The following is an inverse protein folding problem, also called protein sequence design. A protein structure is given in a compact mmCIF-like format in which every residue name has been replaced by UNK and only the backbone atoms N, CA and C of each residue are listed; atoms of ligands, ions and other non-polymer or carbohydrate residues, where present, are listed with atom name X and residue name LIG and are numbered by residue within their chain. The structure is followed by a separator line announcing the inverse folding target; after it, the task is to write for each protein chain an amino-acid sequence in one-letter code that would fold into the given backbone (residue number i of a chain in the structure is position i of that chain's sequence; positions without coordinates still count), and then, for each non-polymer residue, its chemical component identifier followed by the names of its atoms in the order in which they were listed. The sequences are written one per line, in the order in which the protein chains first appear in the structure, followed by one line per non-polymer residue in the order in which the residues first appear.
data_IF_791365845699
#
_entry.id   IF_791365845699
#
_cell.length_a   1.000
_cell.length_b   1.000
_cell.length_c   1.000
_cell.angle_alpha   90.00
_cell.angle_beta   90.00
_cell.angle_gamma   90.00
#
_symmetry.space_group_name_H-M   'P 1'
#
loop_
_entity.id
_entity.type
_entity.pdbx_description
1 polymer ?
#
# COMPACT_ATOMS: atom_id res chain seq x y z
N UNK A 1 -5.73 -7.83 23.01
CA UNK A 1 -5.47 -8.08 21.22
C UNK A 1 -5.97 -6.45 21.54
N UNK A 2 -5.40 -5.82 20.35
CA UNK A 2 -5.69 -4.47 20.20
C UNK A 2 -7.18 -3.65 19.78
N UNK A 3 -8.13 -3.53 20.55
CA UNK A 3 -9.74 -3.43 19.50
C UNK A 3 -9.92 -2.76 18.29
N UNK A 4 -8.47 -1.85 18.13
CA UNK A 4 -8.40 -0.92 16.79
C UNK A 4 -8.12 -1.60 15.72
N UNK A 5 -7.25 -2.75 16.15
CA UNK A 5 -6.73 -3.19 14.57
C UNK A 5 -7.72 -4.80 14.24
N UNK A 6 -8.18 -3.98 12.78
CA UNK A 6 -8.75 -5.20 12.06
C UNK A 6 -8.71 -5.94 11.30
N UNK A 7 -7.51 -5.45 11.06
CA UNK A 7 -6.52 -6.38 9.93
C UNK A 7 -5.87 -7.66 11.02
N UNK A 8 -5.30 -8.79 10.32
CA UNK A 8 -5.21 -10.05 10.71
C UNK A 8 -3.58 -10.57 9.68
N UNK A 9 -3.92 -10.02 9.01
CA UNK A 9 -2.83 -10.50 7.55
C UNK A 9 -1.16 -9.63 7.07
N UNK A 10 -0.87 -9.92 7.24
CA UNK A 10 0.26 -8.62 6.59
C UNK A 10 0.12 -8.70 5.36
N UNK A 11 0.46 -7.50 4.06
CA UNK A 11 0.50 -7.75 2.91
C UNK A 11 1.54 -8.34 2.42
N UNK A 12 2.15 -8.68 3.20
CA UNK A 12 3.67 -9.91 3.01
C UNK A 12 3.01 -10.89 2.58
N UNK A 13 1.86 -11.56 3.89
CA UNK A 13 1.30 -13.32 3.93
C UNK A 13 0.48 -12.84 2.84
N UNK A 14 -0.10 -12.19 2.38
CA UNK A 14 -1.02 -12.00 1.06
C UNK A 14 -0.54 -12.05 -0.39
N UNK A 15 1.03 -11.57 -0.05
CA UNK A 15 1.73 -12.13 -1.54
C UNK A 15 2.46 -13.18 -1.84
N UNK A 16 2.19 -13.60 -0.25
CA UNK A 16 2.90 -15.59 -0.37
C UNK A 16 1.64 -16.37 -1.22
N UNK A 17 0.41 -16.00 -0.43
CA UNK A 17 -0.75 -17.16 -0.41
C UNK A 17 -1.53 -17.07 -1.78
N UNK A 18 -1.28 -15.23 -2.21
CA UNK A 18 -2.45 -14.96 -3.41
C UNK A 18 -2.23 -16.56 -4.73
N UNK A 19 -3.64 -16.79 -5.41
CA UNK A 19 -3.51 -17.62 -6.45
C UNK A 19 -3.38 -16.54 -7.51
N UNK A 20 -3.30 -15.02 -7.15
CA UNK A 20 -3.87 -14.07 -8.25
C UNK A 20 -2.30 -13.48 -8.80
N UNK A 21 -2.23 -13.27 -10.74
CA UNK A 21 -1.13 -13.24 -10.65
C UNK A 21 -0.47 -11.45 -10.32
N UNK A 22 0.38 -11.48 -9.49
CA UNK A 22 0.71 -10.28 -9.12
C UNK A 22 1.65 -9.22 -9.99
N UNK A 23 1.06 -7.30 -10.50
CA UNK A 23 1.91 -7.16 -10.85
C UNK A 23 1.86 -5.70 -10.09
N UNK A 24 3.04 -4.95 -10.44
CA UNK A 24 4.05 -3.62 -9.85
C UNK A 24 3.15 -2.69 -10.40
N UNK A 25 2.39 -1.48 -9.84
CA UNK A 25 2.49 -0.44 -11.00
C UNK A 25 3.91 0.48 -10.40
N UNK A 26 4.58 1.17 -11.02
CA UNK A 26 5.82 1.89 -10.68
C UNK A 26 6.92 1.10 -11.34
N UNK A 27 8.08 1.86 -11.45
CA UNK A 27 9.01 1.29 -11.63
C UNK A 27 10.56 1.89 -10.81
N UNK A 28 10.74 2.20 -9.86
CA UNK A 28 11.17 3.60 -8.76
C UNK A 28 11.87 2.50 -8.03
N UNK A 29 12.40 3.26 -6.72
CA UNK A 29 12.90 2.53 -5.72
C UNK A 29 12.26 1.70 -5.09
N UNK A 30 11.01 2.03 -4.71
CA UNK A 30 9.80 1.45 -4.05
C UNK A 30 9.48 -0.01 -4.76
N UNK A 31 9.59 0.13 -5.94
CA UNK A 31 9.47 -1.68 -6.67
C UNK A 31 10.75 -2.32 -6.52
N UNK A 32 11.75 -1.90 -6.61
CA UNK A 32 13.14 -2.64 -6.41
C UNK A 32 13.22 -3.19 -5.25
N UNK A 33 12.51 -2.58 -4.23
CA UNK A 33 12.59 -3.04 -2.62
C UNK A 33 11.39 -3.94 -2.74
N UNK A 34 10.25 -3.90 -3.22
CA UNK A 34 9.48 -5.20 -3.33
C UNK A 34 9.80 -6.12 -4.19
N UNK A 35 10.68 -5.97 -5.57
CA UNK A 35 11.04 -7.27 -6.47
C UNK A 35 11.74 -7.34 -5.34
N UNK A 36 13.39 -7.24 -4.38
CA UNK A 36 13.83 -7.49 -4.32
C UNK A 36 13.40 -9.33 -2.27
N UNK A 37 12.27 -8.48 -2.13
CA UNK A 37 11.65 -9.21 -1.39
C UNK A 37 10.56 -10.12 -2.12
N UNK A 38 10.58 -9.97 -3.24
CA UNK A 38 9.73 -10.91 -3.97
C UNK A 38 10.47 -12.45 -4.17
N UNK A 39 11.63 -11.69 -4.52
CA UNK A 39 12.66 -12.82 -4.73
C UNK A 39 13.12 -13.46 -4.15
N UNK A 40 13.69 -12.92 -2.75
CA UNK A 40 13.82 -13.35 -1.73
C UNK A 40 13.01 -14.57 -0.67
N UNK A 41 11.82 -14.40 -1.18
CA UNK A 41 10.73 -15.31 -0.94
C UNK A 41 10.13 -16.06 -1.77
N UNK A 42 10.78 -16.01 -3.14
CA UNK A 42 10.19 -17.09 -3.83
C UNK A 42 8.80 -16.43 -4.28
N UNK A 43 8.28 -15.73 -4.22
CA UNK A 43 6.96 -14.66 -4.38
C UNK A 43 7.38 -14.41 -6.21
N UNK A 44 6.35 -15.08 -6.79
CA UNK A 44 6.50 -14.23 -8.45
C UNK A 44 6.09 -13.22 -8.49
N UNK A 45 6.26 -12.34 -9.29
CA UNK A 45 5.98 -10.98 -9.64
C UNK A 45 5.47 -11.45 -11.22
N UNK A 46 4.57 -10.86 -12.07
CA UNK A 46 4.49 -11.53 -13.58
C UNK A 46 4.32 -10.24 -14.23
N UNK A 47 4.66 -9.16 -13.73
CA UNK A 47 4.71 -7.83 -14.53
C UNK A 47 4.96 -6.66 -14.01
N UNK A 48 4.90 -5.36 -14.45
CA UNK A 48 5.66 -4.33 -14.34
C UNK A 48 5.14 -3.23 -15.31
N UNK A 49 4.03 -2.62 -14.60
CA UNK A 49 3.34 -1.54 -15.69
C UNK A 49 3.49 -0.25 -15.11
N UNK A 50 3.17 0.72 -15.69
CA UNK A 50 3.00 2.51 -15.34
C UNK A 50 2.22 3.09 -16.20
N UNK A 51 1.45 4.29 -16.04
CA UNK A 51 0.86 5.44 -16.63
C UNK A 51 1.25 5.03 -18.30
N UNK A 52 0.50 5.33 -18.82
CA UNK A 52 0.20 5.24 -20.35
C UNK A 52 1.32 6.09 -21.01
N UNK A 53 1.33 7.00 -20.49
CA UNK A 53 2.53 8.57 -20.96
C UNK A 53 3.86 7.76 -20.50
N UNK A 54 3.98 7.12 -19.24
CA UNK A 54 5.40 6.50 -19.03
C UNK A 54 5.72 5.22 -20.00
N UNK A 55 4.96 4.76 -20.37
CA UNK A 55 5.21 3.36 -21.42
C UNK A 55 6.29 3.92 -22.50
N UNK A 56 7.12 3.33 -22.84
CA UNK A 56 7.96 3.67 -23.90
C UNK A 56 8.72 2.20 -24.37
N UNK A 57 8.57 1.05 -23.90
CA UNK A 57 9.15 -0.80 -23.48
C UNK A 57 10.32 -0.53 -23.00
N UNK A 58 10.57 0.05 -22.19
CA UNK A 58 11.52 0.47 -21.31
C UNK A 58 11.82 -0.78 -20.61
N UNK A 59 12.97 -1.02 -20.11
CA UNK A 59 13.39 -2.76 -19.18
C UNK A 59 13.63 -2.19 -17.97
N UNK A 60 12.85 -2.92 -16.92
CA UNK A 60 12.98 -3.04 -15.30
C UNK A 60 13.41 -4.45 -14.66
N UNK A 61 13.92 -4.43 -13.99
CA UNK A 61 14.40 -5.13 -13.27
C UNK A 61 13.96 -6.81 -14.07
N UNK A 62 14.78 -6.73 -15.19
CA UNK A 62 14.19 -7.58 -16.18
C UNK A 62 12.79 -7.98 -16.56
N UNK A 63 12.04 -7.32 -16.28
CA UNK A 63 10.49 -7.20 -17.19
C UNK A 63 10.14 -6.07 -17.76
N UNK A 64 9.41 -5.98 -19.13
CA UNK A 64 9.13 -4.45 -20.09
C UNK A 64 8.43 -4.15 -19.57
N UNK A 65 8.42 -2.92 -19.34
CA UNK A 65 7.55 -2.63 -18.65
C UNK A 65 6.31 -2.04 -19.76
N UNK A 66 4.92 -2.80 -19.09
CA UNK A 66 4.01 -2.92 -20.09
C UNK A 66 2.92 -1.54 -19.47
N UNK A 67 1.82 -1.12 -20.56
CA UNK A 67 0.43 -0.77 -20.13
C UNK A 67 -0.44 -1.84 -19.39
N UNK A 68 -1.26 -1.22 -18.31
CA UNK A 68 -2.19 -2.33 -17.61
C UNK A 68 -3.24 -2.35 -18.58
N UNK A 69 -3.76 -1.88 -19.60
CA UNK A 69 -4.49 -3.30 -20.43
C UNK A 69 -4.07 -4.07 -20.86
N UNK A 70 -2.57 -3.99 -21.60
CA UNK A 70 -1.83 -5.09 -22.40
C UNK A 70 -1.51 -6.18 -20.83
N UNK A 71 -1.30 -6.36 -19.78
CA UNK A 71 -1.26 -7.29 -18.53
C UNK A 71 -2.52 -7.42 -18.34
N UNK A 72 -3.74 -6.77 -18.24
CA UNK A 72 -5.13 -7.45 -18.02
C UNK A 72 -4.95 -8.30 -19.39
N UNK A 73 -5.04 -8.29 -20.45
CA UNK A 73 -5.28 -8.88 -21.59
C UNK A 73 -4.74 -10.25 -21.42
N UNK A 74 -3.08 -10.34 -21.16
CA UNK A 74 -2.28 -11.51 -21.13
C UNK A 74 -2.01 -12.11 -20.05
N UNK A 75 -3.06 -11.64 -19.00
CA UNK A 75 -2.60 -12.32 -17.51
C UNK A 75 -4.00 -12.50 -16.97
N UNK A 76 -5.42 -11.96 -17.54
CA UNK A 76 -6.31 -12.54 -16.95
C UNK A 76 -7.32 -11.31 -16.47
N UNK A 77 -8.41 -11.67 -16.02
CA UNK A 77 -9.51 -10.16 -15.36
C UNK A 77 -8.92 -9.98 -13.96
N UNK A 78 -8.19 -10.93 -13.09
CA UNK A 78 -8.10 -10.69 -12.01
C UNK A 78 -6.38 -10.55 -11.30
N UNK A 79 -6.10 -9.65 -11.25
CA UNK A 79 -4.89 -9.48 -10.52
C UNK A 79 -5.01 -8.90 -9.06
N UNK A 80 -3.50 -8.80 -8.62
CA UNK A 80 -2.88 -8.47 -7.22
C UNK A 80 -2.21 -6.84 -7.99
N UNK A 81 -2.49 -5.76 -7.95
CA UNK A 81 -1.68 -4.91 -7.92
C UNK A 81 -1.59 -4.25 -6.87
N UNK A 82 0.07 -3.96 -6.76
CA UNK A 82 1.09 -3.99 -6.24
C UNK A 82 1.46 -2.23 -6.42
N UNK A 83 0.69 -1.10 -5.54
CA UNK A 83 1.29 -0.09 -5.60
C UNK A 83 3.27 0.10 -5.23
N UNK A 84 3.88 0.41 -5.83
CA UNK A 84 5.50 0.88 -5.70
C UNK A 84 5.84 2.24 -5.74
N UNK A 85 5.00 3.14 -5.39
CA UNK A 85 5.28 4.51 -5.34
C UNK A 85 3.67 5.15 -4.68
N UNK A 86 4.63 5.99 -3.69
CA UNK A 86 3.14 7.32 -3.41
C UNK A 86 3.30 8.60 -4.53
N UNK A 87 2.07 9.21 -4.21
CA UNK A 87 1.89 10.16 -5.26
C UNK A 87 0.48 11.35 -3.69
N UNK A 88 0.86 12.44 -4.26
CA UNK A 88 -0.37 13.42 -3.40
C UNK A 88 -0.82 13.98 -5.01
N UNK A 89 -0.44 13.82 -5.73
CA UNK A 89 -1.34 13.94 -7.16
C UNK A 89 -2.86 13.58 -7.49
N UNK A 90 -3.93 14.67 -7.64
CA UNK A 90 -5.13 14.11 -7.41
C UNK A 90 -5.43 13.21 -8.56
N UNK A 91 -4.64 13.39 -10.24
CA UNK A 91 -4.56 12.72 -10.95
C UNK A 91 -4.29 11.08 -10.85
N UNK A 92 -3.23 10.85 -9.96
CA UNK A 92 -2.51 9.72 -9.71
C UNK A 92 -3.43 8.93 -8.41
N UNK A 93 -3.83 9.74 -7.37
CA UNK A 93 -5.20 9.21 -6.30
C UNK A 93 -6.13 8.85 -7.29
N UNK A 94 -6.79 9.26 -8.28
CA UNK A 94 -7.96 9.04 -8.55
C UNK A 94 -7.35 7.53 -9.57
N UNK A 95 -6.63 7.63 -10.27
CA UNK A 95 -6.04 6.16 -10.40
C UNK A 95 -5.80 5.39 -9.78
N UNK A 96 -5.41 5.50 -8.67
CA UNK A 96 -5.36 4.13 -7.69
C UNK A 96 -6.56 3.89 -7.31
N UNK A 97 -7.91 4.78 -6.82
CA UNK A 97 -9.13 4.71 -6.55
C UNK A 97 -9.88 3.93 -7.75
N UNK A 98 -9.35 3.85 -8.54
CA UNK A 98 -10.01 3.51 -10.24
C UNK A 98 -9.62 2.10 -10.39
N UNK A 99 -8.50 1.83 -10.00
CA UNK A 99 -8.06 0.32 -9.82
C UNK A 99 -8.27 -0.47 -8.40
N UNK A 100 -8.82 0.28 -7.63
CA UNK A 100 -9.24 -0.08 -6.67
C UNK A 100 -10.65 -0.71 -6.48
N UNK A 101 -11.70 -0.16 -7.49
CA UNK A 101 -12.33 -0.89 -7.75
C UNK A 101 -12.87 -2.09 -9.17
N UNK A 102 -11.61 -2.20 -9.93
CA UNK A 102 -10.99 -3.38 -10.57
C UNK A 102 -10.63 -4.63 -10.33
N UNK A 103 -10.08 -4.07 -9.29
CA UNK A 103 -8.62 -4.96 -9.07
C UNK A 103 -8.59 -5.30 -7.54
N UNK A 104 -7.83 -6.17 -6.71
CA UNK A 104 -7.55 -6.00 -5.54
C UNK A 104 -5.91 -5.39 -5.65
N UNK A 105 -6.07 -4.02 -4.82
CA UNK A 105 -4.57 -3.32 -4.71
C UNK A 105 -3.91 -3.01 -3.68
N UNK A 106 -2.93 -3.39 -3.25
CA UNK A 106 -2.21 -2.70 -2.09
C UNK A 106 -0.85 -1.91 -2.42
N UNK A 107 -0.37 -1.54 -1.05
CA UNK A 107 0.60 -0.68 -0.92
C UNK A 107 0.90 -1.08 0.62
N UNK A 108 2.03 -1.78 0.09
CA UNK A 108 3.18 -2.04 1.04
C UNK A 108 3.77 -1.06 1.57
N UNK A 109 3.55 -0.73 2.80
CA UNK A 109 4.62 0.39 3.83
C UNK A 109 5.62 0.27 3.16
N UNK A 110 6.82 0.57 2.62
CA UNK A 110 8.56 0.31 2.77
C UNK A 110 8.80 0.96 3.72
N UNK A 111 10.35 0.28 4.32
CA UNK A 111 10.67 1.63 5.47
C UNK A 111 12.00 2.19 4.67
N UNK A 112 12.01 3.89 5.04
CA UNK A 112 12.95 4.90 4.24
C UNK A 112 14.62 4.03 4.10
N UNK A 113 14.54 3.82 5.91
CA UNK A 113 16.01 3.34 6.17
C UNK A 113 16.02 1.92 6.94
N UNK A 114 17.48 1.29 6.36
CA UNK A 114 16.77 0.00 6.21
C UNK A 114 17.38 -0.80 8.28
N UNK A 115 17.09 0.30 9.28
CA UNK A 115 17.65 -0.14 10.69
C UNK A 115 15.54 0.38 10.98
N UNK A 116 14.49 0.88 9.95
CA UNK A 116 13.26 0.87 10.51
C UNK A 116 12.66 -0.65 10.63
N UNK A 117 12.02 -0.53 11.58
CA UNK A 117 11.04 -1.72 12.43
C UNK A 117 9.72 -1.85 11.55
N UNK A 118 9.35 -2.61 10.59
CA UNK A 118 7.82 -2.84 10.00
C UNK A 118 7.16 -3.37 10.75
N UNK A 119 5.64 -2.21 10.14
CA UNK A 119 4.37 -3.29 11.21
C UNK A 119 4.26 -4.48 10.80
N UNK A 120 4.42 -5.87 12.16
CA UNK A 120 4.00 -7.21 11.49
C UNK A 120 3.12 -6.99 13.03
N UNK A 121 2.92 -8.38 13.00
CA UNK A 121 1.63 -8.93 13.90
C UNK A 121 2.98 -9.26 14.85
N UNK A 122 4.05 -9.68 15.16
CA UNK A 122 4.80 -9.44 15.70
C UNK A 122 5.15 -8.45 16.55
N UNK A 123 5.72 -7.56 15.74
CA UNK A 123 5.88 -6.05 16.24
C UNK A 123 4.88 -5.64 17.23
N UNK A 124 3.24 -5.31 16.60
CA UNK A 124 1.89 -4.99 17.22
C UNK A 124 2.24 -6.03 18.37
N UNK A 125 2.66 -6.94 18.68
CA UNK A 125 2.25 -7.86 20.07
C UNK A 125 2.90 -7.32 21.28
N UNK A 126 4.22 -6.89 20.33
CA UNK A 126 5.87 -6.57 21.62
C UNK A 126 5.28 -4.87 21.53
N UNK A 127 4.56 -4.37 20.96
CA UNK A 127 4.42 -3.03 21.48
C UNK A 127 2.32 -2.78 21.69
N UNK A 128 2.01 -3.74 22.07
CA UNK A 128 0.57 -3.68 22.38
C UNK A 128 0.39 -2.88 23.55
N UNK A 129 0.56 -2.75 24.55
CA UNK A 129 0.58 -1.79 25.48
C UNK A 129 1.04 -0.37 25.55
N UNK A 130 1.71 0.16 24.39
CA UNK A 130 2.53 0.87 24.35
C UNK A 130 1.18 1.75 23.21
N UNK A 131 0.53 1.01 22.40
CA UNK A 131 0.10 1.51 21.25
C UNK A 131 -1.81 1.62 21.58
N UNK A 132 -2.36 1.27 22.94
CA UNK A 132 -3.32 0.89 23.33
C UNK A 132 -3.18 2.15 24.49
N UNK A 133 -1.91 2.57 25.03
CA UNK A 133 -1.57 3.78 25.96
C UNK A 133 -1.73 5.35 25.23
N UNK A 134 -1.28 5.10 24.14
CA UNK A 134 -1.48 5.98 23.35
C UNK A 134 -2.68 6.27 22.55
N UNK A 135 -3.47 5.15 21.99
CA UNK A 135 -4.74 5.39 21.53
C UNK A 135 -6.13 6.17 22.92
N UNK A 136 -5.66 5.36 23.89
CA UNK A 136 -7.04 5.96 24.97
C UNK A 136 -6.39 7.94 25.21
N UNK A 137 -5.26 8.06 24.84
CA UNK A 137 -4.90 9.29 25.28
C UNK A 137 -4.86 10.62 23.83
N UNK A 138 -5.30 9.95 23.16
CA UNK A 138 -5.76 10.79 21.47
C UNK A 138 -7.05 11.72 22.12
N UNK A 139 -6.84 13.19 21.83
CA UNK A 139 -7.69 13.86 22.09
C UNK A 139 -9.19 13.75 21.46
N UNK A 140 -9.33 13.21 20.90
CA UNK A 140 -10.58 13.08 19.80
C UNK A 140 -10.88 11.80 18.80
N UNK A 141 -11.88 11.54 18.33
CA UNK A 141 -12.06 10.56 17.50
C UNK A 141 -11.60 10.42 16.22
N UNK A 142 -11.52 11.38 15.77
CA UNK A 142 -10.90 11.96 14.52
C UNK A 142 -9.14 11.51 14.78
N UNK A 143 -8.60 11.90 15.42
CA UNK A 143 -7.44 11.47 16.04
C UNK A 143 -7.33 9.58 15.95
N UNK A 144 -8.23 9.33 16.70
CA UNK A 144 -8.22 7.84 17.09
C UNK A 144 -8.34 7.06 16.05
N UNK A 145 -9.23 7.71 14.79
CA UNK A 145 -9.68 6.79 13.67
C UNK A 145 -8.34 7.15 12.87
N UNK A 146 -7.41 8.05 12.56
CA UNK A 146 -6.52 8.15 11.90
C UNK A 146 -5.14 7.23 12.43
N UNK A 147 -5.23 6.85 13.92
CA UNK A 147 -3.94 6.57 14.18
C UNK A 147 -4.45 4.41 14.16
N UNK A 148 -5.59 4.24 14.28
CA UNK A 148 -5.97 2.73 13.92
C UNK A 148 -5.81 2.71 12.53
N UNK A 149 -6.53 3.58 11.15
CA UNK A 149 -5.91 2.79 9.97
C UNK A 149 -4.54 3.57 9.85
N UNK A 150 -4.34 4.31 10.00
CA UNK A 150 -2.36 3.89 9.81
C UNK A 150 -1.88 2.79 10.44
N UNK A 151 -2.16 2.48 11.20
CA UNK A 151 -1.24 1.05 11.66
C UNK A 151 -2.43 -0.42 10.89
N UNK A 152 -3.72 -0.25 10.52
CA UNK A 152 -3.86 -1.41 9.92
C UNK A 152 -3.56 -1.04 7.91
N UNK A 153 -3.05 0.12 7.71
CA UNK A 153 -2.60 0.04 6.56
C UNK A 153 -1.08 -0.53 6.51
N UNK A 154 -0.43 -0.01 7.56
CA UNK A 154 0.83 -0.53 7.72
C UNK A 154 1.07 -1.73 7.72
N UNK A 155 0.53 -2.44 8.75
CA UNK A 155 0.03 -4.07 8.27
C UNK A 155 -0.01 -4.78 7.01
N UNK A 156 -1.27 -4.28 6.44
CA UNK A 156 -2.27 -4.50 5.15
C UNK A 156 -1.94 -4.19 3.93
N UNK A 157 -1.35 -3.25 3.91
CA UNK A 157 -0.98 -2.30 2.46
C UNK A 157 -2.23 -2.01 2.21
N UNK A 158 -3.58 -2.46 2.37
CA UNK A 158 -5.37 -1.37 1.75
C UNK A 158 -5.24 -0.14 2.08
N UNK A 159 -4.95 0.39 1.03
CA UNK A 159 -5.31 1.75 0.57
C UNK A 159 -6.37 2.34 0.55
N UNK A 160 -7.64 1.77 1.09
CA UNK A 160 -8.64 2.41 1.76
C UNK A 160 -8.52 2.93 3.05
N UNK A 161 -7.78 2.51 4.17
CA UNK A 161 -7.47 3.20 5.21
C UNK A 161 -6.63 4.44 4.86
N UNK A 162 -6.00 4.73 4.05
CA UNK A 162 -5.57 6.49 3.84
C UNK A 162 -6.23 7.19 2.87
N UNK A 163 -7.50 6.66 2.07
CA UNK A 163 -8.60 7.06 1.25
C UNK A 163 -9.58 7.64 2.43
N UNK A 164 -9.80 6.50 3.29
CA UNK A 164 -11.20 6.98 4.36
C UNK A 164 -10.58 7.48 5.69
N UNK A 165 -9.41 8.10 5.60
CA UNK A 165 -8.87 9.37 6.98
C UNK A 165 -8.03 10.51 6.27
N UNK A 166 -8.57 10.48 4.62
CA UNK A 166 -7.57 12.15 4.42
C UNK A 166 -8.72 13.39 3.89
N UNK A 167 -8.16 14.17 4.62
CA UNK A 167 -9.19 15.23 4.79
C UNK A 167 -8.34 16.51 3.77
N UNK A 168 -9.38 17.47 3.52
CA UNK A 168 -8.97 18.35 2.42
C UNK A 168 -8.04 19.03 3.12
N UNK A 169 -6.86 19.36 2.97
CA UNK A 169 -5.63 20.36 3.48
C UNK A 169 -6.11 22.16 4.07
N UNK A 170 -7.17 22.20 3.38
CA UNK A 170 -7.76 23.43 3.21
C UNK A 170 -9.30 23.11 4.33
N UNK A 171 -9.82 22.50 4.08
CA UNK A 171 -10.91 22.50 5.60
C UNK A 171 -10.23 22.48 6.79
N UNK A 172 -8.92 21.47 6.99
CA UNK A 172 -8.29 21.52 8.58
C UNK A 172 -7.98 23.41 8.72
N UNK A 173 -6.99 23.57 8.13
CA UNK A 173 -6.67 25.38 8.12
C UNK A 173 -8.02 26.10 8.56
N UNK A 174 -9.17 25.88 7.77
CA UNK A 174 -10.37 26.87 7.92
C UNK A 174 -11.13 26.80 9.72
N UNK A 175 -11.13 25.34 9.82
CA UNK A 175 -11.01 24.79 11.19
C UNK A 175 -10.44 24.96 12.36
N UNK A 176 -9.04 24.95 12.01
CA UNK A 176 -7.95 26.04 13.03
C UNK A 176 -8.25 26.93 13.22
N UNK A 177 -8.60 28.10 12.17
CA UNK A 177 -8.30 29.59 12.18
C UNK A 177 -9.99 30.13 12.28
N UNK A 178 -11.30 29.22 13.00
CA UNK A 178 -12.13 29.35 13.09
C UNK A 178 -12.16 29.44 14.86
#
# INVERSE_FOLDING_TARGET
MLEFMIEQESVWELLKRTAKPIVLYGMGNGADKILDWCDANEVPVQGVFASDEFVRGQQFRGFTVERYATLKERLGAELLVVLAFASERPEVLARFAQLAQEQEVVAPHLPLFAEEETVSKSWLAKHAEALQYVYERLADEQSRKVFAATLNYKLSGKISYLFDCTTAREDDLQELLA
#
